data_IF_775676746101
#
_entry.id   IF_775676746101
#
_cell.length_a   1.000
_cell.length_b   1.000
_cell.length_c   1.000
_cell.angle_alpha   90.00
_cell.angle_beta   90.00
_cell.angle_gamma   90.00
#
_symmetry.space_group_name_H-M   'P 1'
#
loop_
_entity.id
_entity.type
_entity.pdbx_description
1 polymer ?
#
# COMPACT_ATOMS: atom_id res chain seq x y z
N UNK A 1 30.36 4.32 15.07
CA UNK A 1 29.09 3.93 15.05
C UNK A 1 28.14 3.97 13.88
N UNK A 2 27.21 2.81 14.14
CA UNK A 2 26.36 2.39 12.98
C UNK A 2 25.26 3.58 12.96
N UNK A 3 25.01 3.76 11.55
CA UNK A 3 23.52 4.61 11.14
C UNK A 3 22.56 3.29 11.53
N UNK A 4 21.66 4.37 11.82
CA UNK A 4 20.31 3.44 12.12
C UNK A 4 19.50 3.29 10.87
N UNK A 5 18.95 1.61 10.98
CA UNK A 5 18.95 1.33 9.54
C UNK A 5 17.12 1.49 9.54
N UNK A 6 16.60 2.05 7.90
CA UNK A 6 14.98 2.36 8.04
C UNK A 6 14.22 1.14 8.38
N UNK A 7 13.23 1.78 9.33
CA UNK A 7 12.65 0.29 9.15
C UNK A 7 11.47 0.47 8.43
N UNK A 8 10.83 -0.58 7.59
CA UNK A 8 9.54 -0.51 7.08
C UNK A 8 8.26 0.16 8.04
N UNK A 9 7.81 0.84 7.26
CA UNK A 9 6.31 1.37 7.74
C UNK A 9 5.17 0.50 7.51
N UNK A 10 4.47 -0.44 8.46
CA UNK A 10 3.81 -0.92 8.38
C UNK A 10 2.18 -0.82 9.04
N UNK A 11 1.14 -1.00 7.76
CA UNK A 11 -0.17 -0.58 8.18
C UNK A 11 -0.91 -1.97 7.56
N UNK A 12 -2.23 -1.78 8.05
CA UNK A 12 -3.27 -2.81 7.72
C UNK A 12 -4.61 -2.76 7.45
N UNK A 13 -4.70 -2.75 5.93
CA UNK A 13 -5.99 -2.17 5.51
C UNK A 13 -7.03 -3.41 5.83
N UNK A 14 -8.15 -3.06 6.02
CA UNK A 14 -9.03 -4.50 6.47
C UNK A 14 -10.25 -3.83 5.24
N UNK A 15 -11.10 -5.12 5.29
CA UNK A 15 -11.84 -4.63 4.24
C UNK A 15 -13.12 -4.67 4.93
N UNK A 16 -14.63 -4.25 4.09
CA UNK A 16 -14.43 -4.04 2.83
C UNK A 16 -13.98 -2.20 2.77
N UNK A 17 -13.59 -2.06 1.56
CA UNK A 17 -13.04 -0.62 1.30
C UNK A 17 -14.21 0.27 0.59
N UNK A 18 -14.90 1.78 1.10
CA UNK A 18 -15.66 1.96 0.09
C UNK A 18 -14.75 3.36 -0.13
N UNK A 19 -15.71 3.87 -1.77
CA UNK A 19 -15.16 4.91 -1.98
C UNK A 19 -14.69 6.42 -1.20
N UNK A 20 -15.72 6.75 0.08
CA UNK A 20 -15.82 7.20 0.92
C UNK A 20 -14.32 7.56 1.72
N UNK A 21 -14.06 6.20 1.74
CA UNK A 21 -12.80 5.74 2.39
C UNK A 21 -11.29 6.56 1.51
N UNK A 22 -11.56 6.42 0.96
CA UNK A 22 -10.38 6.44 0.22
C UNK A 22 -9.66 8.06 0.55
N UNK A 23 -10.15 9.02 0.65
CA UNK A 23 -9.16 10.64 0.95
C UNK A 23 -9.01 9.86 2.31
N UNK A 24 -9.04 9.72 3.36
CA UNK A 24 -9.22 9.51 4.69
C UNK A 24 -7.77 8.28 4.68
N UNK A 25 -8.10 7.38 3.74
CA UNK A 25 -7.04 6.23 3.88
C UNK A 25 -5.28 6.79 3.06
N UNK A 26 -5.74 7.46 2.36
CA UNK A 26 -4.53 8.48 1.64
C UNK A 26 -4.26 9.17 2.48
N UNK A 27 -4.41 10.04 3.49
CA UNK A 27 -4.19 10.88 4.25
C UNK A 27 -3.68 10.43 5.44
N UNK A 28 -3.78 9.20 5.93
CA UNK A 28 -3.37 8.07 7.26
C UNK A 28 -2.02 7.57 6.44
N UNK A 29 -1.88 7.31 5.43
CA UNK A 29 -0.81 7.14 4.60
C UNK A 29 0.41 7.73 4.48
N UNK A 30 -0.05 9.38 3.82
CA UNK A 30 0.57 10.28 4.10
C UNK A 30 1.21 10.26 5.06
N UNK A 31 0.63 10.68 5.81
CA UNK A 31 0.87 11.00 7.43
C UNK A 31 2.09 9.85 7.73
N UNK A 32 1.64 8.89 7.69
CA UNK A 32 2.72 8.18 8.06
C UNK A 32 3.95 8.00 7.32
N UNK A 33 4.20 8.54 5.95
CA UNK A 33 4.94 8.10 5.11
C UNK A 33 5.78 9.85 6.09
N UNK A 34 5.36 10.83 6.09
CA UNK A 34 6.04 12.18 6.53
C UNK A 34 7.02 12.17 7.49
N UNK A 35 6.14 11.45 8.73
CA UNK A 35 6.81 10.74 9.77
C UNK A 35 7.89 9.93 9.95
N UNK A 36 8.30 9.46 8.83
CA UNK A 36 9.51 7.97 9.29
C UNK A 36 10.38 7.99 7.42
N UNK A 37 11.34 7.64 7.39
CA UNK A 37 12.51 7.78 6.53
C UNK A 37 12.40 6.60 5.90
N UNK A 38 11.37 5.72 6.06
CA UNK A 38 10.86 4.39 5.01
C UNK A 38 11.26 4.63 3.62
N UNK A 39 12.48 3.37 3.38
CA UNK A 39 11.98 2.74 1.98
C UNK A 39 11.34 1.92 1.23
N UNK A 40 10.36 1.37 2.63
CA UNK A 40 9.41 0.25 1.88
C UNK A 40 8.02 0.76 3.18
N UNK A 41 6.66 0.27 2.24
CA UNK A 41 5.74 0.14 3.16
C UNK A 41 5.35 -0.84 3.01
N UNK A 42 4.87 -1.88 3.94
CA UNK A 42 4.13 -2.73 4.30
C UNK A 42 2.92 -2.87 4.54
N UNK A 43 1.98 -3.12 3.36
CA UNK A 43 0.36 -3.41 3.47
C UNK A 43 -0.26 -4.48 3.74
N UNK A 44 -0.77 -4.77 4.48
CA UNK A 44 -1.11 -5.81 5.10
C UNK A 44 -3.02 -5.50 4.41
N UNK A 45 -2.96 -6.60 3.70
CA UNK A 45 -4.38 -6.54 2.69
C UNK A 45 -4.91 -8.03 2.78
N UNK A 46 -4.99 -8.41 4.38
CA UNK A 46 -5.55 -9.69 4.40
C UNK A 46 -7.19 -9.75 4.33
N UNK A 47 -7.94 -10.16 3.58
CA UNK A 47 -9.38 -10.36 3.28
C UNK A 47 -10.22 -9.13 2.79
N UNK A 48 -9.30 -8.44 2.16
CA UNK A 48 -9.78 -7.53 1.02
C UNK A 48 -10.11 -7.58 -0.14
N UNK A 49 -11.34 -7.57 -0.33
CA UNK A 49 -11.71 -7.87 -1.84
C UNK A 49 -11.44 -7.69 -3.22
N UNK A 50 -11.03 -8.20 -3.99
CA UNK A 50 -10.44 -8.08 -5.06
C UNK A 50 -11.28 -7.24 -6.07
N UNK A 51 -11.83 -6.02 -6.06
CA UNK A 51 -12.67 -5.13 -6.88
C UNK A 51 -11.85 -3.69 -7.14
N UNK A 52 -13.03 -2.91 -7.73
CA UNK A 52 -12.17 -1.89 -8.46
C UNK A 52 -12.09 -0.12 -7.38
N UNK A 53 -12.78 -1.16 -6.25
CA UNK A 53 -12.34 0.34 -5.16
C UNK A 53 -11.16 0.00 -4.61
N UNK A 54 -10.93 -1.48 -4.28
CA UNK A 54 -9.80 -1.31 -3.92
C UNK A 54 -8.19 -1.36 -4.35
N UNK A 55 -8.21 -1.67 -5.99
CA UNK A 55 -7.67 -1.20 -7.28
C UNK A 55 -7.33 0.18 -6.86
N UNK A 56 -8.11 0.95 -6.52
CA UNK A 56 -8.43 2.35 -6.91
C UNK A 56 -7.57 2.72 -5.42
N UNK A 57 -7.70 2.51 -4.84
CA UNK A 57 -7.09 2.36 -2.99
C UNK A 57 -5.40 2.20 -3.47
N UNK A 58 -5.06 1.15 -3.38
CA UNK A 58 -4.00 0.65 -4.00
C UNK A 58 -3.09 1.49 -4.88
N UNK A 59 -3.82 1.50 -5.86
CA UNK A 59 -3.13 2.89 -6.94
C UNK A 59 -2.62 4.09 -6.28
N UNK A 60 -3.32 4.72 -5.58
CA UNK A 60 -3.31 5.84 -4.60
C UNK A 60 -2.04 5.47 -3.84
N UNK A 61 -2.39 4.31 -3.02
CA UNK A 61 -1.24 4.53 -2.04
C UNK A 61 0.59 4.22 -2.30
N UNK A 62 0.08 3.37 -4.02
CA UNK A 62 1.61 3.35 -4.53
C UNK A 62 1.88 4.63 -5.40
N UNK A 63 0.98 5.02 -5.79
CA UNK A 63 1.81 6.91 -6.43
C UNK A 63 2.22 8.27 -5.00
N UNK A 64 1.25 7.90 -3.83
CA UNK A 64 2.11 8.44 -2.97
C UNK A 64 3.34 8.09 -2.67
N UNK A 65 3.39 6.79 -2.08
CA UNK A 65 4.62 6.13 -2.03
C UNK A 65 5.65 6.38 -2.85
N UNK A 66 5.51 5.95 -4.63
CA UNK A 66 6.57 6.66 -5.30
C UNK A 66 7.60 8.21 -5.10
N UNK A 67 6.10 8.70 -4.94
CA UNK A 67 6.52 10.71 -4.54
C UNK A 67 7.14 10.79 -3.78
N UNK A 68 7.48 9.78 -2.63
CA UNK A 68 8.89 9.48 -1.47
C UNK A 68 9.72 8.48 -1.70
N UNK A 69 9.79 8.25 -2.96
CA UNK A 69 11.13 7.02 -3.18
C UNK A 69 11.36 5.95 -2.49
N UNK A 70 9.33 5.48 -1.62
CA UNK A 70 9.14 4.47 -1.39
C UNK A 70 8.37 3.06 -2.25
N UNK A 71 8.60 2.08 -2.05
CA UNK A 71 8.48 0.73 -2.44
C UNK A 71 7.50 0.58 -1.64
N UNK A 72 6.11 -0.01 -1.86
CA UNK A 72 5.33 -1.30 -1.68
C UNK A 72 4.73 -2.36 -1.76
N UNK A 73 5.02 -3.07 -0.80
CA UNK A 73 4.63 -4.51 -0.28
C UNK A 73 3.19 -4.97 -0.22
N UNK A 74 2.55 -5.57 -0.48
CA UNK A 74 1.65 -6.37 0.12
C UNK A 74 1.58 -7.51 0.50
N UNK A 75 0.95 -7.56 1.81
CA UNK A 75 0.96 -8.73 2.67
C UNK A 75 -0.05 -9.39 2.88
N UNK A 76 -0.12 -10.95 2.45
CA UNK A 76 -1.89 -11.92 2.62
C UNK A 76 -2.55 -11.17 1.69
N UNK A 77 -1.86 -10.87 0.61
CA UNK A 77 -3.33 -10.29 -0.74
C UNK A 77 -3.26 -11.46 -1.24
N UNK A 78 -4.37 -11.65 -1.93
CA UNK A 78 -4.96 -12.94 -2.29
C UNK A 78 -4.69 -13.00 -4.02
N UNK A 79 -4.72 -13.98 -4.39
CA UNK A 79 -4.12 -14.15 -5.91
C UNK A 79 -4.89 -13.54 -6.73
N UNK A 80 -6.12 -13.49 -6.53
CA UNK A 80 -7.38 -12.87 -7.32
C UNK A 80 -6.80 -11.52 -7.32
N UNK A 81 -6.42 -10.57 -6.33
CA UNK A 81 -5.74 -9.56 -6.15
C UNK A 81 -5.20 -9.05 -6.92
N UNK A 82 -3.73 -10.02 -6.63
CA UNK A 82 -2.75 -9.75 -7.21
C UNK A 82 -2.88 -9.99 -9.01
N UNK A 83 -3.22 -11.31 -9.03
CA UNK A 83 -3.76 -10.92 -10.79
C UNK A 83 -4.62 -9.88 -11.26
N UNK A 84 -5.38 -9.21 -10.46
CA UNK A 84 -6.24 -8.08 -10.96
C UNK A 84 -5.31 -6.97 -10.74
N UNK A 85 -4.24 -6.62 -9.72
CA UNK A 85 -3.33 -5.37 -10.12
C UNK A 85 -2.86 -5.73 -10.68
N UNK A 86 -1.87 -6.65 -11.41
CA UNK A 86 -0.95 -6.83 -12.29
C UNK A 86 -1.70 -6.62 -13.76
N UNK A 87 -3.01 -7.35 -13.87
CA UNK A 87 -3.93 -6.89 -14.96
C UNK A 87 -4.03 -5.33 -15.24
N UNK A 88 -4.11 -4.67 -13.97
CA UNK A 88 -4.41 -3.25 -14.01
C UNK A 88 -3.08 -2.54 -14.14
N UNK A 89 -2.16 -2.85 -14.34
CA UNK A 89 -0.50 -2.06 -14.62
C UNK A 89 0.31 -2.04 -13.51
N UNK A 90 -0.64 -2.62 -12.54
CA UNK A 90 0.77 -1.99 -11.08
C UNK A 90 1.19 -3.26 -10.68
N UNK A 91 2.30 -2.90 -12.13
CA UNK A 91 3.42 -4.13 -11.40
C UNK A 91 4.14 -3.74 -10.71
N UNK A 92 4.47 -2.27 -9.94
CA UNK A 92 5.64 -2.04 -9.26
C UNK A 92 5.40 -2.36 -7.59
N UNK A 93 4.06 -3.04 -7.34
CA UNK A 93 3.76 -3.72 -5.98
C UNK A 93 4.20 -4.99 -6.08
N UNK A 94 4.98 -5.30 -4.74
CA UNK A 94 5.48 -6.32 -4.79
C UNK A 94 5.16 -7.46 -3.65
N UNK A 95 4.71 -8.46 -3.91
CA UNK A 95 4.00 -9.24 -2.85
C UNK A 95 5.36 -9.58 -1.71
N UNK A 96 4.39 -9.59 -0.69
CA UNK A 96 5.33 -9.63 0.94
C UNK A 96 6.40 -11.15 0.94
#
# INVERSE_FOLDING_TARGET
>A
MAAPVPQPVAFAIRGPIARADLPGLCARVCALLEGNDADVVVCDVHGVEPDAVTVDALARLQLAAQRRGCQVRLCSASSELLELLAFMGLRDVLPC
#
